data_IF_262623575500
#
_entry.id   IF_262623575500
#
_cell.length_a   1.000
_cell.length_b   1.000
_cell.length_c   1.000
_cell.angle_alpha   90.00
_cell.angle_beta   90.00
_cell.angle_gamma   90.00
#
_symmetry.space_group_name_H-M   'P 1'
#
loop_
_entity.id
_entity.type
_entity.pdbx_description
1 polymer ?
#
# COMPACT_ATOMS: atom_id res chain seq x y z
N UNK A 1 -38.65 -4.29 -18.87
CA UNK A 1 -36.93 -4.73 -18.74
C UNK A 1 -36.41 -3.49 -18.78
N UNK A 2 -35.81 -3.49 -17.70
CA UNK A 2 -35.28 -1.72 -17.16
C UNK A 2 -33.90 -2.36 -17.79
N UNK A 3 -32.60 -0.93 -18.29
CA UNK A 3 -31.61 -1.22 -18.31
C UNK A 3 -30.41 -0.95 -17.19
N UNK A 4 -29.70 -2.24 -17.05
CA UNK A 4 -28.98 -1.93 -16.53
C UNK A 4 -28.03 -0.90 -16.83
N UNK A 5 -27.71 0.12 -16.01
CA UNK A 5 -26.73 0.98 -16.00
C UNK A 5 -25.73 0.69 -15.23
N UNK A 6 -24.58 0.41 -15.82
CA UNK A 6 -22.99 0.07 -14.75
C UNK A 6 -23.02 1.10 -14.10
N UNK A 7 -23.02 0.98 -12.56
CA UNK A 7 -23.09 1.70 -11.59
C UNK A 7 -21.44 1.73 -11.72
N UNK A 8 -19.90 2.49 -12.21
CA UNK A 8 -19.27 2.53 -11.46
C UNK A 8 -18.76 3.21 -10.10
N UNK A 9 -19.47 1.91 -8.91
CA UNK A 9 -19.02 2.49 -7.63
C UNK A 9 -17.28 2.65 -7.52
N UNK A 10 -17.33 4.16 -7.30
CA UNK A 10 -16.37 4.39 -6.35
C UNK A 10 -16.01 3.76 -5.30
N UNK A 11 -15.81 2.68 -4.95
CA UNK A 11 -15.05 2.29 -4.09
C UNK A 11 -14.53 3.05 -3.26
N UNK A 12 -14.84 4.12 -2.04
CA UNK A 12 -14.15 4.92 -1.01
C UNK A 12 -13.06 3.72 -0.13
N UNK A 13 -12.41 3.48 -0.38
CA UNK A 13 -11.15 2.77 0.52
C UNK A 13 -10.72 3.58 1.43
N UNK A 14 -11.50 3.42 2.63
CA UNK A 14 -11.63 3.98 4.12
C UNK A 14 -10.29 3.16 4.63
N UNK A 15 -9.21 3.44 5.00
CA UNK A 15 -8.33 3.04 5.90
C UNK A 15 -7.99 3.48 7.33
N UNK A 16 -7.68 3.38 8.37
CA UNK A 16 -8.08 3.30 9.76
C UNK A 16 -6.36 3.88 9.75
N UNK A 17 -5.46 3.48 9.02
CA UNK A 17 -4.20 4.41 8.58
C UNK A 17 -3.63 3.71 7.71
N UNK A 18 -2.65 5.52 6.91
CA UNK A 18 -1.63 5.50 6.24
C UNK A 18 -0.15 5.53 6.17
N UNK A 19 0.51 4.46 5.58
CA UNK A 19 1.63 5.10 5.63
C UNK A 19 2.72 5.12 4.79
N UNK A 20 3.45 6.00 4.78
CA UNK A 20 4.13 6.77 3.88
C UNK A 20 5.99 6.11 3.79
N UNK A 21 5.90 4.96 2.80
CA UNK A 21 7.05 4.51 2.82
C UNK A 21 7.24 3.04 3.21
N UNK A 22 7.59 2.28 2.26
CA UNK A 22 7.65 1.10 2.70
C UNK A 22 9.00 0.38 2.77
N UNK A 23 10.03 1.15 3.92
CA UNK A 23 10.73 1.05 4.56
C UNK A 23 10.52 -0.17 5.83
N UNK A 24 11.94 -0.70 6.63
CA UNK A 24 11.73 -1.33 7.42
C UNK A 24 10.95 -1.03 8.51
N UNK A 25 10.99 0.41 8.61
CA UNK A 25 10.50 1.08 10.10
C UNK A 25 8.83 0.89 9.58
N UNK A 26 8.02 1.66 8.44
CA UNK A 26 7.14 1.72 7.47
C UNK A 26 6.40 0.54 7.67
N UNK A 27 6.94 -0.58 6.78
CA UNK A 27 6.63 -1.98 7.04
C UNK A 27 6.36 -2.56 8.76
N UNK A 28 7.22 -2.19 9.42
CA UNK A 28 7.16 -2.91 10.99
C UNK A 28 5.96 -2.13 11.50
N UNK A 29 5.96 -0.63 11.63
CA UNK A 29 4.53 -0.25 11.75
C UNK A 29 3.10 -0.91 11.40
N UNK A 30 3.35 -0.88 9.94
CA UNK A 30 1.86 -1.30 9.45
C UNK A 30 1.67 -2.84 9.73
N UNK A 31 2.97 -3.71 9.73
CA UNK A 31 2.44 -4.75 10.21
C UNK A 31 1.83 -5.65 11.40
N UNK A 32 2.62 -4.36 12.83
CA UNK A 32 1.57 -4.45 13.95
C UNK A 32 0.39 -3.63 14.05
N UNK A 33 0.10 -2.58 13.44
CA UNK A 33 -1.39 -2.03 13.32
C UNK A 33 -2.06 -3.04 12.40
N UNK A 34 -1.80 -3.42 11.82
CA UNK A 34 -2.63 -4.80 10.92
C UNK A 34 -2.98 -5.76 12.20
N UNK A 35 -1.86 -6.16 12.59
CA UNK A 35 -2.22 -7.25 13.47
C UNK A 35 -3.27 -6.83 14.60
N UNK A 36 -3.32 -5.46 15.05
CA UNK A 36 -4.22 -4.94 15.96
C UNK A 36 -5.73 -4.75 15.23
N UNK A 37 -5.73 -4.99 14.13
CA UNK A 37 -7.00 -5.51 13.60
C UNK A 37 -7.58 -4.38 12.76
N UNK A 38 -6.25 -3.09 12.34
CA UNK A 38 -6.52 -1.99 11.75
C UNK A 38 -6.30 -2.13 10.21
N UNK A 39 -7.22 -1.08 9.30
CA UNK A 39 -7.33 -1.33 7.95
C UNK A 39 -5.76 -0.23 7.61
N UNK A 40 -4.87 -0.50 7.30
CA UNK A 40 -3.35 -0.21 6.95
C UNK A 40 -3.15 -0.01 5.28
N UNK A 41 -3.13 1.15 4.79
CA UNK A 41 -2.68 1.94 3.30
C UNK A 41 -1.15 1.94 3.91
N UNK A 42 -0.15 1.31 2.81
CA UNK A 42 1.03 1.29 2.77
C UNK A 42 1.27 1.96 1.33
N UNK A 43 2.04 3.25 1.30
CA UNK A 43 2.48 3.90 -0.06
C UNK A 43 3.93 3.48 -0.22
N UNK A 44 4.37 3.28 -1.33
CA UNK A 44 5.58 3.63 -1.79
C UNK A 44 5.96 3.97 -2.92
N UNK A 45 7.00 4.72 -3.10
CA UNK A 45 7.40 5.23 -4.56
C UNK A 45 8.28 4.17 -5.49
N UNK A 46 8.70 3.75 -4.66
CA UNK A 46 9.61 2.19 -5.86
C UNK A 46 9.03 1.06 -5.89
N UNK A 47 9.14 0.38 -6.91
CA UNK A 47 8.91 -0.57 -7.23
C UNK A 47 8.66 -1.53 -6.80
N UNK A 48 9.64 -1.42 -5.43
CA UNK A 48 9.42 -2.39 -4.99
C UNK A 48 9.40 -2.07 -3.12
N UNK A 49 8.91 -2.99 -2.13
CA UNK A 49 9.22 -2.61 -1.19
C UNK A 49 10.45 -2.87 -0.40
N UNK A 50 11.24 -2.54 0.95
CA UNK A 50 12.37 -2.32 1.53
C UNK A 50 13.32 -1.46 1.52
N UNK A 51 12.74 0.16 1.22
CA UNK A 51 13.82 1.27 1.09
C UNK A 51 14.79 0.92 1.10
N UNK A 52 16.27 1.15 1.60
CA UNK A 52 17.49 1.14 1.81
C UNK A 52 17.67 -0.44 1.83
N UNK A 53 17.52 -1.19 2.17
CA UNK A 53 17.57 -3.16 2.67
C UNK A 53 17.05 -3.49 0.96
N UNK A 54 15.98 -2.64 0.29
CA UNK A 54 16.33 -3.54 -1.43
C UNK A 54 17.62 -3.37 -1.77
N UNK A 55 17.51 -4.35 -2.58
CA UNK A 55 19.01 -4.75 -3.76
C UNK A 55 18.37 -3.47 -4.50
N UNK A 56 19.31 -2.64 -5.06
CA UNK A 56 18.95 -1.67 -6.58
C UNK A 56 19.90 -2.72 -7.36
N UNK A 57 18.87 -2.57 -8.52
CA UNK A 57 19.73 -2.66 -10.08
C UNK A 57 20.15 -1.89 -10.47
N UNK A 58 21.20 -1.45 -10.98
CA UNK A 58 21.83 -0.22 -11.78
C UNK A 58 22.10 -0.95 -13.36
N UNK A 59 21.90 -0.28 -14.04
CA UNK A 59 22.03 -0.98 -15.67
C UNK A 59 23.34 -0.10 -15.90
N UNK A 60 24.37 -1.17 -16.32
CA UNK A 60 25.55 -0.63 -16.99
C UNK A 60 26.59 -0.98 -16.15
N UNK A 61 26.81 -1.94 -15.35
CA UNK A 61 27.81 -2.87 -15.03
C UNK A 61 28.11 -4.13 -14.56
#
# INVERSE_FOLDING_TARGET
>A
MKPQTFHRESRRHRYDVVVIGAGIGGLTAAALLARCGRSVLVIERHDRPGGYLHGFRRHGV
#
